data_IF_527636203668
#
_entry.id   IF_527636203668
#
_cell.length_a   1.000
_cell.length_b   1.000
_cell.length_c   1.000
_cell.angle_alpha   90.00
_cell.angle_beta   90.00
_cell.angle_gamma   90.00
#
_symmetry.space_group_name_H-M   'P 1'
#
loop_
_entity.id
_entity.type
_entity.pdbx_description
1 polymer ?
#
# COMPACT_ATOMS: atom_id res chain seq x y z
N UNK A 1 -14.45 6.41 -15.20
CA UNK A 1 -14.88 5.97 -14.34
C UNK A 1 -14.85 7.29 -13.25
N UNK A 2 -15.44 7.58 -12.00
CA UNK A 2 -15.53 8.27 -11.35
C UNK A 2 -15.03 7.24 -9.82
N UNK A 3 -14.10 7.49 -9.12
CA UNK A 3 -13.33 7.16 -8.18
C UNK A 3 -13.90 7.67 -7.02
N UNK A 4 -14.27 6.89 -5.57
CA UNK A 4 -14.71 7.41 -4.66
C UNK A 4 -14.01 6.61 -3.47
N UNK A 5 -13.66 7.53 -2.46
CA UNK A 5 -12.66 6.38 -1.15
C UNK A 5 -14.64 6.15 -0.31
N UNK A 6 -14.56 5.22 0.24
CA UNK A 6 -15.97 4.85 1.22
C UNK A 6 -15.41 4.66 2.38
N UNK A 7 -15.52 4.85 3.35
CA UNK A 7 -15.03 4.54 4.15
C UNK A 7 -15.51 3.23 5.26
N UNK A 8 -14.32 2.09 5.06
CA UNK A 8 -15.15 0.87 5.61
C UNK A 8 -15.97 0.32 6.87
N UNK A 9 -17.36 0.31 6.54
CA UNK A 9 -18.63 0.07 7.62
C UNK A 9 -18.88 -1.47 8.18
N UNK A 10 -17.87 -2.19 7.17
CA UNK A 10 -18.35 -3.80 7.25
C UNK A 10 -19.34 -4.41 6.41
N UNK A 11 -19.98 -3.20 5.35
CA UNK A 11 -21.06 -3.99 4.73
C UNK A 11 -20.71 -4.47 3.22
N UNK A 12 -19.42 -4.09 3.18
CA UNK A 12 -18.24 -4.86 1.93
C UNK A 12 -17.82 -6.38 2.42
N UNK A 13 -17.47 -6.61 3.46
CA UNK A 13 -16.67 -7.84 4.29
C UNK A 13 -16.10 -8.61 3.59
N UNK A 14 -17.33 -9.34 2.36
CA UNK A 14 -16.99 -10.35 1.63
C UNK A 14 -16.42 -10.11 0.40
N UNK A 15 -16.62 -8.81 -0.25
CA UNK A 15 -14.97 -8.41 -1.33
C UNK A 15 -14.09 -7.48 -0.54
N UNK A 16 -13.84 -6.99 0.68
CA UNK A 16 -12.94 -6.64 1.82
C UNK A 16 -11.95 -8.30 1.27
N UNK A 17 -12.60 -9.02 2.17
CA UNK A 17 -11.80 -10.37 1.90
C UNK A 17 -11.27 -11.00 0.66
N UNK A 18 -12.09 -10.84 -0.01
CA UNK A 18 -11.12 -11.19 -1.64
C UNK A 18 -10.14 -10.21 -1.73
N UNK A 19 -10.31 -8.85 -1.92
CA UNK A 19 -9.77 -8.07 -1.97
C UNK A 19 -8.16 -8.28 -1.26
N UNK A 20 -8.02 -8.36 0.13
CA UNK A 20 -7.53 -8.52 1.28
C UNK A 20 -6.30 -9.79 0.48
N UNK A 21 -6.84 -10.95 0.22
CA UNK A 21 -6.38 -12.41 -0.34
C UNK A 21 -5.58 -11.93 -1.70
N UNK A 22 -6.33 -11.00 -2.62
CA UNK A 22 -5.70 -10.99 -4.19
C UNK A 22 -4.58 -9.71 -3.46
N UNK A 23 -4.66 -9.20 -2.64
CA UNK A 23 -3.10 -7.83 -2.15
C UNK A 23 -2.04 -8.74 -2.25
N UNK A 24 -2.16 -10.16 -0.77
CA UNK A 24 -1.10 -10.89 -0.52
C UNK A 24 -0.34 -11.70 -1.62
N UNK A 25 -1.23 -12.38 -2.70
CA UNK A 25 -1.01 -12.74 -3.90
C UNK A 25 -0.39 -12.36 -4.48
N UNK A 26 -0.55 -11.04 -4.92
CA UNK A 26 0.42 -10.39 -5.57
C UNK A 26 1.63 -9.92 -4.97
N UNK A 27 1.87 -9.78 -3.89
CA UNK A 27 2.96 -9.93 -2.93
C UNK A 27 3.54 -10.63 -2.81
N UNK A 28 3.60 -12.09 -3.20
CA UNK A 28 4.01 -13.78 -3.43
C UNK A 28 3.72 -14.26 -1.66
N UNK A 29 2.32 -14.08 -1.41
CA UNK A 29 1.70 -14.32 0.04
C UNK A 29 0.56 -15.17 -0.59
N UNK A 30 0.55 -16.47 -0.16
CA UNK A 30 -0.38 -16.97 0.17
C UNK A 30 -1.28 -16.87 1.56
N UNK A 31 -2.63 -16.38 1.71
CA UNK A 31 -3.04 -15.93 2.65
C UNK A 31 -4.37 -16.70 2.49
N UNK A 32 -4.93 -17.69 3.82
CA UNK A 32 -6.16 -17.97 3.73
C UNK A 32 -7.37 -17.69 4.38
N UNK A 33 -8.16 -17.72 4.24
CA UNK A 33 -9.63 -16.63 4.60
C UNK A 33 -9.72 -16.07 6.39
N UNK A 34 -9.10 -17.28 6.85
CA UNK A 34 -8.87 -17.08 8.52
C UNK A 34 -7.91 -15.55 8.51
N UNK A 35 -6.67 -15.88 8.00
CA UNK A 35 -5.57 -14.71 8.05
C UNK A 35 -6.00 -13.27 7.43
N UNK A 36 -6.88 -13.75 6.20
CA UNK A 36 -7.33 -12.35 5.93
C UNK A 36 -8.70 -11.86 6.45
N UNK A 37 -9.32 -12.28 7.58
CA UNK A 37 -10.18 -11.78 8.56
C UNK A 37 -9.42 -11.03 9.99
N UNK A 38 -7.90 -11.87 10.16
CA UNK A 38 -7.37 -11.50 11.00
C UNK A 38 -6.85 -9.96 10.77
N UNK A 39 -6.61 -10.10 9.15
CA UNK A 39 -5.61 -8.82 8.98
C UNK A 39 -6.65 -7.93 8.64
N UNK A 40 -8.42 -7.47 8.12
CA UNK A 40 -9.14 -7.49 8.24
C UNK A 40 -9.44 -6.99 9.87
N UNK A 41 -9.39 -7.26 10.25
CA UNK A 41 -9.81 -6.85 11.89
C UNK A 41 -8.60 -6.16 12.89
N UNK A 42 -7.32 -6.32 12.55
CA UNK A 42 -6.28 -5.39 12.58
C UNK A 42 -6.17 -4.24 11.78
N UNK A 43 -6.49 -3.96 10.68
CA UNK A 43 -6.65 -2.87 10.10
C UNK A 43 -8.18 -1.95 10.69
N UNK A 44 -9.09 -2.58 10.69
CA UNK A 44 -9.84 -1.99 11.69
C UNK A 44 -9.65 -1.04 12.89
N UNK A 45 -8.44 -1.32 13.53
CA UNK A 45 -8.44 -0.89 15.04
C UNK A 45 -8.26 0.30 14.80
N UNK A 46 -8.30 1.16 16.28
CA UNK A 46 -7.88 2.64 16.56
C UNK A 46 -7.32 3.30 15.51
N UNK A 47 -5.80 3.06 15.42
CA UNK A 47 -5.00 3.54 14.24
C UNK A 47 -4.97 3.80 13.24
N UNK A 48 -5.77 2.80 12.50
CA UNK A 48 -5.84 2.36 11.39
C UNK A 48 -7.42 2.88 10.67
N UNK A 49 -7.20 3.30 10.03
CA UNK A 49 -8.32 3.94 8.79
C UNK A 49 -8.57 2.65 7.39
N UNK A 50 -9.61 1.98 7.45
CA UNK A 50 -9.98 1.52 6.20
C UNK A 50 -11.07 1.96 5.11
N UNK A 51 -10.67 2.05 3.63
CA UNK A 51 -11.75 2.53 3.30
C UNK A 51 -11.76 1.62 1.45
N UNK A 52 -13.07 1.38 1.63
CA UNK A 52 -13.17 0.54 0.14
C UNK A 52 -13.03 1.93 -1.46
N UNK A 53 -12.89 1.78 -2.11
CA UNK A 53 -12.17 2.38 -3.40
C UNK A 53 -13.21 1.64 -4.61
N UNK A 54 -14.23 2.82 -4.53
CA UNK A 54 -15.47 2.86 -5.40
C UNK A 54 -15.25 3.74 -6.64
N UNK A 55 -15.32 2.45 -8.17
CA UNK A 55 -15.39 2.85 -9.12
C UNK A 55 -17.10 3.08 -9.82
N UNK A 56 -17.50 4.15 -10.05
CA UNK A 56 -18.71 4.16 -10.85
C UNK A 56 -19.21 3.57 -9.53
N UNK A 57 -19.51 3.33 -8.43
CA UNK A 57 -20.30 3.05 -6.92
C UNK A 57 -20.18 1.61 -6.60
N UNK A 58 -19.26 0.71 -7.77
CA UNK A 58 -18.83 -0.82 -7.51
C UNK A 58 -17.15 -0.70 -6.63
N UNK A 59 -17.02 -1.43 -5.70
CA UNK A 59 -15.96 -1.81 -4.94
C UNK A 59 -14.73 -2.14 -6.23
N UNK A 60 -13.79 -1.99 -6.44
CA UNK A 60 -12.61 -2.13 -7.41
C UNK A 60 -11.13 -2.14 -6.65
N UNK A 61 -11.01 -2.19 -5.11
CA UNK A 61 -9.76 -2.41 -4.21
C UNK A 61 -10.22 -1.77 -2.84
N UNK A 62 -9.21 -1.38 -2.73
CA UNK A 62 -9.17 -1.17 -0.87
C UNK A 62 -7.88 0.24 -0.80
N UNK A 63 -8.01 0.71 0.14
CA UNK A 63 -6.69 1.44 0.73
C UNK A 63 -6.61 1.69 2.28
N UNK A 64 -5.51 1.06 2.51
CA UNK A 64 -5.58 0.80 4.23
C UNK A 64 -4.56 2.06 4.87
N UNK A 65 -4.65 2.68 5.70
CA UNK A 65 -4.23 4.00 6.23
C UNK A 65 -3.64 3.02 7.67
N UNK A 66 -2.28 3.81 8.24
CA UNK A 66 -2.16 3.60 9.63
C UNK A 66 -1.25 4.89 10.02
N UNK A 67 -1.56 5.27 11.27
CA UNK A 67 -1.19 6.34 11.76
C UNK A 67 -0.31 6.05 13.08
N UNK A 68 1.05 6.29 12.54
CA UNK A 68 1.64 6.01 13.46
C UNK A 68 3.05 7.34 14.17
N UNK A 69 1.87 8.44 14.71
CA UNK A 69 1.79 9.75 15.06
C UNK A 69 0.70 10.47 15.00
N UNK A 70 0.99 11.43 15.86
CA UNK A 70 0.00 12.74 15.82
C UNK A 70 -0.25 13.50 14.58
N UNK A 71 0.86 13.40 13.63
CA UNK A 71 0.77 14.24 11.96
C UNK A 71 1.00 13.57 11.07
N UNK A 72 1.64 12.16 11.54
CA UNK A 72 1.97 11.79 9.90
C UNK A 72 1.35 10.45 9.69
N UNK A 73 1.03 10.31 8.89
CA UNK A 73 0.01 8.96 8.35
C UNK A 73 0.86 7.65 7.20
N UNK A 74 1.08 6.90 7.49
CA UNK A 74 1.34 5.71 6.09
C UNK A 74 -0.60 5.64 5.84
N UNK A 75 0.35 5.45 3.85
CA UNK A 75 -0.26 4.82 3.06
C UNK A 75 0.04 3.28 3.01
N UNK A 76 -0.23 2.40 3.84
CA UNK A 76 -0.10 0.96 4.38
C UNK A 76 0.40 0.09 3.38
N UNK A 77 -0.82 -0.04 2.93
CA UNK A 77 -1.76 -0.60 1.13
C UNK A 77 -2.70 0.15 0.39
N UNK A 78 -2.17 -0.42 -0.65
CA UNK A 78 -3.09 -0.05 -1.55
C UNK A 78 -3.33 -1.12 -2.50
N UNK A 79 -4.54 -1.52 -3.00
CA UNK A 79 -4.74 -2.25 -3.80
C UNK A 79 -5.78 -2.20 -5.01
N UNK A 80 -5.95 -2.18 -6.33
CA UNK A 80 -6.72 -2.20 -7.03
C UNK A 80 -7.42 -3.60 -7.95
N UNK A 81 -7.87 -3.78 -8.04
CA UNK A 81 -8.13 -5.07 -8.99
C UNK A 81 -7.25 -5.41 -10.28
N UNK A 82 -6.55 -6.11 -10.97
CA UNK A 82 -6.02 -6.38 -11.58
C UNK A 82 -6.69 -6.24 -12.87
N UNK A 83 -7.57 -6.13 -13.39
CA UNK A 83 -8.55 -5.71 -14.47
C UNK A 83 -8.52 -4.30 -14.66
N UNK A 84 -8.28 -3.81 -13.84
CA UNK A 84 -8.66 -2.01 -13.98
C UNK A 84 -7.33 -1.42 -13.38
N UNK A 85 -6.03 -1.88 -13.39
CA UNK A 85 -4.60 -1.24 -13.44
C UNK A 85 -4.73 -1.05 -14.42
N UNK A 86 -3.09 0.28 -14.38
CA UNK A 86 -2.63 0.63 -15.76
C UNK A 86 -3.80 1.81 -16.35
N UNK A 87 -4.69 2.31 -15.16
CA UNK A 87 -5.78 3.22 -15.40
C UNK A 87 -5.78 4.58 -14.73
N UNK A 88 -4.65 4.44 -14.17
CA UNK A 88 -4.62 5.73 -13.30
C UNK A 88 -5.29 5.93 -11.91
N UNK A 89 -5.96 4.69 -11.77
CA UNK A 89 -6.80 4.52 -10.40
C UNK A 89 -5.81 4.76 -8.90
N UNK A 90 -4.74 4.26 -8.77
CA UNK A 90 -3.89 4.51 -7.59
C UNK A 90 -3.43 5.84 -7.73
N UNK A 91 -2.94 7.07 -8.96
CA UNK A 91 -2.81 8.29 -8.56
C UNK A 91 -4.27 8.96 -8.28
N UNK A 92 -5.17 8.48 -8.44
CA UNK A 92 -6.38 9.05 -8.16
C UNK A 92 -6.82 8.78 -6.12
N UNK A 93 -6.80 8.14 -6.17
CA UNK A 93 -7.19 7.11 -4.77
C UNK A 93 -6.18 7.85 -3.67
N UNK A 94 -4.62 7.85 -4.12
CA UNK A 94 -3.68 8.68 -3.40
C UNK A 94 -3.91 10.10 -3.09
N UNK A 95 -4.43 10.77 -5.03
CA UNK A 95 -4.99 12.28 -4.44
C UNK A 95 -6.06 12.48 -3.45
N UNK A 96 -6.90 11.27 -3.64
CA UNK A 96 -8.20 11.62 -2.55
C UNK A 96 -7.78 11.75 -1.03
N UNK A 97 -6.78 10.66 -0.65
CA UNK A 97 -6.41 10.38 0.66
C UNK A 97 -5.30 11.37 1.00
N UNK A 98 -4.94 12.33 -0.04
CA UNK A 98 -4.00 13.17 0.55
C UNK A 98 -4.56 14.49 0.62
N UNK A 99 -5.67 14.93 0.08
CA UNK A 99 -7.22 15.99 0.27
C UNK A 99 -7.98 15.29 1.19
N UNK A 100 -8.39 14.18 1.87
CA UNK A 100 -8.72 13.73 3.35
C UNK A 100 -7.83 14.10 4.72
N UNK A 101 -6.43 13.74 4.42
CA UNK A 101 -5.22 14.09 5.46
C UNK A 101 -5.14 15.86 5.48
N UNK A 102 -4.97 16.08 4.53
CA UNK A 102 -4.52 17.85 4.52
C UNK A 102 -5.67 18.19 4.77
N UNK A 103 -6.72 18.18 5.08
CA UNK A 103 -8.02 18.32 5.99
C UNK A 103 -7.71 18.29 7.08
N UNK A 104 -7.25 17.61 7.49
CA UNK A 104 -7.04 17.15 8.81
C UNK A 104 -5.54 17.44 10.00
N UNK A 105 -5.13 18.57 8.92
CA UNK A 105 -4.01 19.01 9.43
C UNK A 105 -2.63 18.18 9.34
N UNK A 106 -2.72 16.72 8.68
CA UNK A 106 -1.13 16.04 8.27
C UNK A 106 -0.08 16.72 8.14
N UNK A 107 1.15 16.32 8.08
CA UNK A 107 2.20 17.27 8.10
C UNK A 107 3.12 16.18 7.15
N UNK A 108 2.66 15.06 7.34
CA UNK A 108 3.58 14.11 6.01
C UNK A 108 2.48 12.75 6.30
N UNK A 109 2.75 12.30 4.72
CA UNK A 109 2.42 11.12 4.43
C UNK A 109 3.27 10.45 3.96
N UNK A 110 3.46 8.71 4.30
CA UNK A 110 4.55 8.31 4.28
C UNK A 110 3.82 7.03 3.48
N UNK A 111 5.17 6.23 2.44
CA UNK A 111 4.58 4.84 1.72
C UNK A 111 6.03 3.78 2.06
N UNK A 112 5.59 2.73 2.75
CA UNK A 112 6.51 1.62 2.14
C UNK A 112 6.68 1.24 1.03
N UNK A 113 7.59 0.92 0.21
CA UNK A 113 7.76 -0.27 -0.55
C UNK A 113 9.34 -0.80 -0.83
N UNK A 114 9.00 -1.72 -1.06
CA UNK A 114 9.97 -2.92 -1.20
C UNK A 114 10.92 -2.16 -2.58
N UNK A 115 12.30 -2.10 -2.48
CA UNK A 115 13.14 -1.79 -3.38
C UNK A 115 13.14 -2.00 -4.86
N UNK A 116 12.65 -3.44 -4.63
CA UNK A 116 12.10 -3.75 -6.22
C UNK A 116 10.96 -3.44 -7.19
N UNK A 117 10.36 -2.55 -5.94
CA UNK A 117 8.74 -2.45 -6.88
C UNK A 117 9.09 -1.47 -7.32
N UNK A 118 9.89 -1.54 -8.80
CA UNK A 118 9.80 -0.18 -9.25
C UNK A 118 9.14 0.56 -10.37
N UNK A 119 7.73 -0.14 -10.54
CA UNK A 119 7.01 0.46 -11.08
C UNK A 119 6.22 1.40 -9.82
N UNK A 120 6.19 1.17 -8.90
CA UNK A 120 5.34 1.57 -7.68
C UNK A 120 6.10 3.09 -7.13
N UNK A 121 7.40 2.63 -7.07
CA UNK A 121 8.33 3.85 -7.04
C UNK A 121 8.13 4.51 -7.69
N UNK A 122 8.65 4.98 -9.03
CA UNK A 122 8.05 5.42 -10.18
C UNK A 122 6.46 6.11 -9.88
N UNK A 123 5.33 5.80 -9.58
CA UNK A 123 3.91 6.64 -9.36
C UNK A 123 4.65 7.58 -8.17
N UNK A 124 4.81 6.83 -6.90
CA UNK A 124 5.34 7.96 -5.82
C UNK A 124 5.88 8.96 -6.21
N UNK A 125 7.26 8.47 -6.26
CA UNK A 125 7.94 9.99 -6.71
C UNK A 125 7.35 11.12 -7.88
N UNK A 126 6.37 10.30 -9.20
CA UNK A 126 5.80 11.27 -10.19
C UNK A 126 4.53 12.03 -9.24
N UNK A 127 3.93 11.56 -8.14
CA UNK A 127 3.12 11.95 -7.09
C UNK A 127 3.78 13.28 -6.16
N UNK A 128 4.95 12.97 -6.07
CA UNK A 128 5.57 14.18 -5.41
C UNK A 128 6.53 13.45 -4.16
N UNK A 129 6.53 11.69 -4.06
CA UNK A 129 7.16 11.08 -3.10
C UNK A 129 8.12 11.39 -2.99
N UNK A 130 9.67 12.31 -2.94
CA UNK A 130 10.83 12.21 -3.43
C UNK A 130 11.43 12.07 -2.38
N UNK A 131 11.24 12.58 -1.15
CA UNK A 131 12.12 12.93 0.28
C UNK A 131 11.72 11.15 0.80
N UNK A 132 13.52 10.92 1.02
CA UNK A 132 13.21 9.28 1.59
C UNK A 132 13.22 9.96 3.29
N UNK A 133 12.29 8.94 3.89
CA UNK A 133 12.23 9.28 5.03
C UNK A 133 13.01 8.51 6.30
N UNK A 134 12.85 6.91 5.78
CA UNK A 134 13.41 5.95 6.69
C UNK A 134 14.37 4.80 5.96
N UNK A 135 15.20 4.32 6.00
CA UNK A 135 15.44 3.08 5.32
C UNK A 135 16.01 1.77 6.70
N UNK A 136 15.22 1.16 6.24
CA UNK A 136 15.67 -0.14 7.01
C UNK A 136 16.69 -1.06 6.34
N UNK A 137 17.60 -1.39 6.81
CA UNK A 137 18.72 -2.26 6.66
C UNK A 137 18.25 -3.45 7.18
N UNK A 138 18.68 -4.97 6.40
CA UNK A 138 18.45 -5.69 6.97
C UNK A 138 19.61 -7.08 6.81
N UNK A 139 19.86 -7.83 7.92
CA UNK A 139 21.06 -9.02 7.86
C UNK A 139 20.49 -10.10 7.61
N UNK A 140 20.54 -10.64 6.44
CA UNK A 140 19.48 -12.30 6.52
C UNK A 140 20.87 -13.04 6.80
N UNK A 141 20.32 -13.91 7.93
CA UNK A 141 20.85 -15.42 8.05
C UNK A 141 20.58 -16.07 6.80
N UNK A 142 20.25 -16.00 6.08
CA UNK A 142 20.13 -17.57 4.99
C UNK A 142 20.78 -16.50 3.78
N UNK A 143 20.94 -17.11 2.64
CA UNK A 143 21.41 -16.64 1.42
C UNK A 143 20.22 -16.34 0.72
N UNK A 144 19.94 -15.28 -0.31
CA UNK A 144 18.71 -15.25 -0.95
C UNK A 144 19.24 -16.06 -2.70
N UNK A 145 18.95 -16.30 -3.36
CA UNK A 145 18.64 -17.15 -4.80
C UNK A 145 18.85 -15.88 -5.43
N UNK A 146 18.42 -14.73 -5.58
CA UNK A 146 18.89 -13.93 -6.71
C UNK A 146 18.47 -12.22 -5.77
N UNK A 147 19.48 -11.90 -6.28
CA UNK A 147 19.68 -10.38 -5.94
C UNK A 147 20.27 -9.16 -6.72
N UNK A 148 20.15 -7.80 -6.28
CA UNK A 148 20.73 -6.99 -7.38
C UNK A 148 21.88 -5.65 -6.37
N UNK A 149 22.55 -5.23 -6.70
CA UNK A 149 23.27 -4.37 -5.56
C UNK A 149 22.65 -2.71 -5.90
N UNK A 150 22.36 -2.15 -5.42
CA UNK A 150 21.79 -0.74 -5.36
C UNK A 150 22.82 -0.09 -4.15
N UNK A 151 22.64 1.55 -4.47
CA UNK A 151 23.96 2.47 -3.84
C UNK A 151 23.06 3.19 -3.03
N UNK A 152 22.96 3.31 -2.05
CA UNK A 152 22.78 4.69 -1.08
C UNK A 152 23.91 5.17 -0.25
N UNK A 153 24.13 6.47 -0.56
CA UNK A 153 25.23 6.68 0.60
C UNK A 153 26.59 6.31 0.31
N UNK A 154 27.02 6.56 -0.91
CA UNK A 154 27.96 5.48 -1.29
C UNK A 154 28.26 4.01 -0.83
N UNK A 155 27.55 3.62 -0.37
CA UNK A 155 27.49 1.94 -0.05
C UNK A 155 26.64 1.01 -0.66
N UNK A 156 27.38 -0.14 -0.98
CA UNK A 156 26.31 -1.00 -2.32
C UNK A 156 25.44 -2.15 -1.05
N UNK A 157 24.08 -2.01 -1.01
CA UNK A 157 23.41 -2.31 -0.43
C UNK A 157 22.76 -3.78 -1.36
N UNK A 158 22.43 -4.95 -1.12
CA UNK A 158 21.51 -6.20 -1.80
C UNK A 158 20.55 -6.12 -1.49
N UNK A 159 19.61 -6.04 -2.55
CA UNK A 159 18.74 -5.78 -2.81
C UNK A 159 17.90 -7.74 -3.21
N UNK A 160 16.97 -7.88 -2.58
CA UNK A 160 15.71 -9.33 -3.26
C UNK A 160 15.16 -8.75 -4.34
N UNK A 161 15.75 -9.73 -5.52
CA UNK A 161 14.75 -9.68 -6.66
C UNK A 161 13.85 -10.81 -6.60
N UNK A 162 12.39 -10.52 -6.55
CA UNK A 162 11.27 -11.22 -6.86
C UNK A 162 11.35 -11.77 -8.48
N UNK A 163 11.32 -12.82 -9.12
CA UNK A 163 11.58 -12.74 -10.11
C UNK A 163 9.58 -13.09 -10.71
N UNK A 164 9.51 -12.01 -11.69
CA UNK A 164 7.88 -12.10 -12.19
C UNK A 164 7.01 -13.74 -12.70
#
# INVERSE_FOLDING_TARGET
>A
MEIILKPYDGTSEKTMLRSISAFFRVHHSQVDEAQAREDLASWTKEDHELYDILGDGTPVGFVHLNWRGATVCWIEDIFVEESLRRQGIASKVIGLVEEVLQKRGVEGICMDVVPDNIPALRLYHRLGYDRLSIVTVRKDMQPFATERREQIGGMDFRVKQFND
#
